data_IF_920537669191
#
_entry.id   IF_920537669191
#
_cell.length_a   1.000
_cell.length_b   1.000
_cell.length_c   1.000
_cell.angle_alpha   90.00
_cell.angle_beta   90.00
_cell.angle_gamma   90.00
#
_symmetry.space_group_name_H-M   'P 1'
#
loop_
_entity.id
_entity.type
_entity.pdbx_description
1 polymer ?
#
# COMPACT_ATOMS: atom_id res chain seq x y z
N UNK A 1 -2.74 -10.89 -17.04
CA UNK A 1 -2.58 -11.21 -14.92
C UNK A 1 -2.88 -10.35 -14.49
N UNK A 2 -4.08 -10.49 -13.26
CA UNK A 2 -4.16 -9.37 -12.19
C UNK A 2 -2.34 -10.23 -11.57
N UNK A 3 -1.77 -8.35 -11.36
CA UNK A 3 -1.07 -7.69 -10.06
C UNK A 3 -1.21 -8.98 -9.16
N UNK A 4 -0.70 -9.89 -8.22
CA UNK A 4 -0.55 -10.85 -7.11
C UNK A 4 0.55 -10.32 -6.57
N UNK A 5 0.10 -9.70 -5.08
CA UNK A 5 1.57 -9.08 -4.22
C UNK A 5 1.73 -10.54 -3.40
N UNK A 6 3.03 -10.40 -3.16
CA UNK A 6 3.87 -11.57 -2.50
C UNK A 6 3.36 -11.57 -0.98
N UNK A 7 3.52 -12.85 -0.49
CA UNK A 7 2.51 -13.48 0.57
C UNK A 7 2.56 -12.62 1.94
N UNK A 8 3.75 -12.01 2.02
CA UNK A 8 4.11 -11.07 3.10
C UNK A 8 3.72 -9.58 3.21
N UNK A 9 3.69 -9.37 1.90
CA UNK A 9 2.44 -8.13 1.94
C UNK A 9 0.89 -8.45 2.21
N UNK A 10 0.34 -9.33 1.62
CA UNK A 10 -0.75 -9.71 1.70
C UNK A 10 -1.22 -9.90 3.19
N UNK A 11 -0.39 -10.68 4.02
CA UNK A 11 -0.36 -10.14 5.60
C UNK A 11 -0.26 -8.98 6.17
N UNK A 12 0.38 -8.04 5.71
CA UNK A 12 0.33 -6.86 6.17
C UNK A 12 -0.58 -6.33 5.69
N UNK A 13 -1.33 -6.44 4.33
CA UNK A 13 -2.23 -5.35 4.16
C UNK A 13 -3.67 -6.20 4.89
N UNK A 14 -3.42 -7.08 5.11
CA UNK A 14 -4.56 -7.95 6.57
C UNK A 14 -4.28 -7.54 7.49
N UNK A 15 -3.44 -7.20 8.11
CA UNK A 15 -3.06 -6.28 9.32
C UNK A 15 -3.14 -5.18 9.60
N UNK A 16 -3.31 -4.17 8.70
CA UNK A 16 -3.33 -3.12 8.94
C UNK A 16 -4.43 -2.18 9.37
N UNK A 17 -4.18 -1.70 10.17
CA UNK A 17 -4.83 -0.96 11.26
C UNK A 17 -5.90 0.46 10.43
N UNK A 18 -7.20 0.44 10.75
CA UNK A 18 -8.25 0.89 10.38
C UNK A 18 -8.05 2.24 11.50
N UNK A 19 -6.87 3.36 12.01
CA UNK A 19 -6.93 4.19 12.22
C UNK A 19 -5.62 5.22 11.48
N UNK A 20 -5.64 6.67 12.36
CA UNK A 20 -4.84 7.79 11.14
C UNK A 20 -3.32 6.96 11.96
N UNK A 21 -2.59 7.73 10.52
CA UNK A 21 -1.35 6.99 11.38
C UNK A 21 -0.28 7.64 9.91
N UNK A 22 1.05 7.39 9.81
CA UNK A 22 2.17 6.91 9.29
C UNK A 22 2.56 5.67 8.26
N UNK A 23 2.38 5.86 7.13
CA UNK A 23 3.50 4.62 6.20
C UNK A 23 4.50 5.14 5.83
N UNK A 24 5.54 4.19 5.22
CA UNK A 24 6.60 4.30 4.72
C UNK A 24 6.96 2.87 4.00
N UNK A 25 6.98 3.67 2.13
CA UNK A 25 7.40 2.52 1.49
C UNK A 25 8.66 2.62 0.90
N UNK A 26 9.07 1.20 0.98
CA UNK A 26 11.09 1.02 0.76
C UNK A 26 10.88 -0.10 -0.72
N UNK A 27 12.21 0.92 -1.16
CA UNK A 27 12.30 -0.49 -2.56
C UNK A 27 13.02 -1.96 -2.07
N UNK A 28 13.30 -2.55 -2.68
CA UNK A 28 13.96 -3.81 -2.77
C UNK A 28 15.38 -3.78 -2.03
N UNK A 29 15.76 -2.82 -1.87
CA UNK A 29 17.34 -1.94 -1.43
C UNK A 29 16.68 -1.44 -0.02
N UNK A 30 15.82 -1.72 0.69
CA UNK A 30 15.45 -0.91 2.01
C UNK A 30 15.34 0.57 1.66
N UNK A 31 15.53 1.02 0.81
CA UNK A 31 15.79 2.53 0.70
C UNK A 31 14.39 3.06 0.65
N UNK A 32 14.08 4.05 1.75
CA UNK A 32 13.07 4.92 1.44
C UNK A 32 12.56 5.90 0.53
N UNK A 33 11.63 5.55 -0.11
CA UNK A 33 11.01 5.97 -1.67
C UNK A 33 9.82 7.07 -1.66
N UNK A 34 9.32 6.55 -0.09
CA UNK A 34 8.02 7.71 0.14
C UNK A 34 7.38 7.31 1.73
N UNK A 35 7.20 8.41 2.01
CA UNK A 35 6.41 8.58 3.03
C UNK A 35 5.19 9.25 2.82
N UNK A 36 3.83 8.66 3.77
CA UNK A 36 2.85 9.26 3.35
C UNK A 36 1.54 9.04 4.77
N UNK A 37 0.84 9.91 5.14
CA UNK A 37 0.13 9.81 6.18
C UNK A 37 -1.24 9.59 5.73
N UNK A 38 -2.08 9.19 6.43
CA UNK A 38 -3.65 8.81 6.13
C UNK A 38 -4.57 8.74 7.40
N UNK A 39 -5.92 9.50 7.56
CA UNK A 39 -6.61 9.31 8.29
C UNK A 39 -7.08 7.49 8.76
N UNK A 40 -6.88 6.92 7.91
CA UNK A 40 -7.19 4.99 7.51
C UNK A 40 -5.96 4.70 7.07
N UNK A 41 -5.13 3.73 8.05
CA UNK A 41 -3.68 3.57 6.93
C UNK A 41 -4.01 1.64 6.21
N UNK A 42 -5.41 1.87 6.39
CA UNK A 42 -5.73 0.31 5.76
C UNK A 42 -6.47 0.53 4.46
N UNK A 43 -7.00 1.50 4.10
CA UNK A 43 -7.47 2.31 2.73
C UNK A 43 -6.53 2.47 2.31
N UNK A 44 -5.68 3.69 2.59
CA UNK A 44 -4.78 4.33 2.09
C UNK A 44 -3.93 3.05 1.36
N UNK A 45 -3.27 2.53 2.09
CA UNK A 45 -2.42 1.30 2.18
C UNK A 45 -3.09 0.55 0.91
N UNK A 46 -3.84 -0.17 0.81
CA UNK A 46 -4.67 -1.24 0.06
C UNK A 46 -4.96 -0.26 -1.02
N UNK A 47 -4.98 0.90 -1.26
CA UNK A 47 -5.22 1.75 -2.95
C UNK A 47 -4.19 1.16 -3.89
N UNK A 48 -3.18 1.28 -3.43
CA UNK A 48 -1.90 1.03 -3.76
C UNK A 48 -1.99 -0.66 -4.85
N UNK A 49 -2.82 -1.33 -4.03
CA UNK A 49 -2.45 -2.93 -4.24
C UNK A 49 -3.99 -3.49 -4.79
N UNK A 50 -4.95 -2.70 -4.85
CA UNK A 50 -6.50 -3.10 -5.18
C UNK A 50 -6.88 -2.16 -6.65
N UNK A 51 -6.11 -1.59 -7.36
CA UNK A 51 -6.62 -0.77 -8.26
C UNK A 51 -5.94 -1.50 -9.94
N UNK A 52 -6.08 -1.53 -10.99
CA UNK A 52 -5.48 -1.61 -12.14
C UNK A 52 -4.22 -0.54 -11.98
N UNK A 53 -3.03 -0.58 -12.55
CA UNK A 53 -1.87 0.15 -12.14
C UNK A 53 -1.96 1.03 -13.07
N UNK A 54 -2.80 1.59 -14.23
CA UNK A 54 -3.13 2.31 -15.45
C UNK A 54 -4.08 3.18 -14.66
N UNK A 55 -3.76 4.63 -14.85
CA UNK A 55 -4.16 5.66 -14.36
C UNK A 55 -5.22 5.70 -15.97
N UNK A 56 -6.55 5.64 -15.22
CA UNK A 56 -7.55 5.59 -16.13
C UNK A 56 -8.66 6.34 -14.75
N UNK A 57 -8.62 7.58 -14.66
CA UNK A 57 -9.70 8.56 -13.98
C UNK A 57 -9.33 9.64 -14.84
N UNK A 58 -10.29 9.71 -15.38
CA UNK A 58 -10.61 10.92 -15.94
C UNK A 58 -10.62 11.96 -15.72
#
# INVERSE_FOLDING_TARGET
>A
MPFQPPDHVRTILDNLPMKPGVYIMKNAKDKIIYIGKAKYLRNRVRSYFTQNADGQRK
#
